data_IF_235123113028
#
_entry.id   IF_235123113028
#
_cell.length_a   1.000
_cell.length_b   1.000
_cell.length_c   1.000
_cell.angle_alpha   90.00
_cell.angle_beta   90.00
_cell.angle_gamma   90.00
#
_symmetry.space_group_name_H-M   'P 1'
#
loop_
_entity.id
_entity.type
_entity.pdbx_description
1 polymer ?
#
# COMPACT_ATOMS: atom_id res chain seq x y z
N UNK A 1 -1.12 -4.57 19.69
CA UNK A 1 -1.80 -3.57 18.35
C UNK A 1 -0.36 -2.53 18.67
N UNK A 2 -0.25 -1.89 17.48
CA UNK A 2 0.53 -0.22 17.73
C UNK A 2 1.95 -1.03 16.56
N UNK A 3 1.48 -0.87 15.41
CA UNK A 3 2.36 -0.60 14.45
C UNK A 3 2.26 0.46 13.59
N UNK A 4 3.11 1.24 13.30
CA UNK A 4 3.53 1.87 12.05
C UNK A 4 3.37 1.48 10.83
N UNK A 5 2.31 1.46 10.15
CA UNK A 5 1.15 0.61 8.85
C UNK A 5 1.86 1.90 7.89
N UNK A 6 2.07 1.49 6.01
CA UNK A 6 2.23 2.08 5.13
C UNK A 6 1.33 1.44 4.25
N UNK A 7 0.77 1.80 3.15
CA UNK A 7 0.20 1.13 1.73
C UNK A 7 1.14 1.70 0.96
N UNK A 8 1.34 0.06 -0.05
CA UNK A 8 2.03 0.39 -1.76
C UNK A 8 0.24 0.33 -2.77
N UNK A 9 0.02 0.79 -3.25
CA UNK A 9 -0.88 0.67 -4.22
C UNK A 9 -0.52 0.69 -5.47
N UNK A 10 -0.59 -0.44 -5.92
CA UNK A 10 -0.54 -0.42 -7.75
C UNK A 10 -1.24 -0.25 -8.55
N UNK A 11 -1.50 1.16 -9.02
CA UNK A 11 -2.59 1.23 -9.88
C UNK A 11 -2.80 0.42 -11.10
N UNK A 12 -3.52 -0.44 -11.32
CA UNK A 12 -4.00 -0.83 -12.72
C UNK A 12 -4.76 -0.70 -13.44
N UNK A 13 -5.39 -0.18 -13.26
CA UNK A 13 -6.61 0.43 -14.14
C UNK A 13 -7.29 1.60 -13.84
N UNK A 14 -8.20 2.20 -14.45
CA UNK A 14 -9.00 3.05 -14.20
C UNK A 14 -10.58 2.91 -13.40
N UNK A 15 -11.29 1.61 -13.23
CA UNK A 15 -11.97 0.81 -12.89
C UNK A 15 -13.35 1.16 -13.88
N UNK A 16 -14.50 1.40 -13.49
CA UNK A 16 -16.02 1.46 -14.28
C UNK A 16 -16.12 2.87 -14.07
N UNK A 17 -15.44 4.01 -13.46
CA UNK A 17 -16.07 5.07 -13.52
C UNK A 17 -15.48 6.27 -14.22
N UNK A 18 -14.98 5.83 -15.45
CA UNK A 18 -14.22 6.80 -16.38
C UNK A 18 -15.22 6.84 -17.82
N UNK A 19 -15.88 7.20 -18.22
CA UNK A 19 -16.93 7.04 -19.11
C UNK A 19 -15.92 7.56 -20.32
N UNK A 20 -16.29 6.90 -21.46
CA UNK A 20 -15.37 7.56 -22.85
C UNK A 20 -13.95 7.83 -23.29
N UNK A 21 -13.04 7.81 -21.87
CA UNK A 21 -11.72 7.92 -22.09
C UNK A 21 -10.89 6.22 -21.64
N UNK A 22 -11.95 5.15 -21.09
CA UNK A 22 -11.14 4.06 -20.50
C UNK A 22 -11.93 2.90 -20.80
N UNK A 23 -11.59 1.57 -21.10
CA UNK A 23 -12.46 0.42 -20.89
C UNK A 23 -12.64 -0.10 -19.45
N UNK A 24 -13.88 -0.36 -19.45
CA UNK A 24 -13.61 -0.91 -17.74
C UNK A 24 -12.94 -2.12 -17.54
N UNK A 25 -12.78 -2.58 -16.08
CA UNK A 25 -11.85 -3.04 -15.89
C UNK A 25 -12.32 -4.52 -16.16
N UNK A 26 -11.28 -5.46 -16.04
CA UNK A 26 -11.19 -7.25 -16.62
C UNK A 26 -9.53 -7.73 -15.74
N UNK A 27 -10.41 -8.60 -15.43
CA UNK A 27 -9.24 -9.61 -14.61
C UNK A 27 -7.97 -9.24 -15.44
N UNK A 28 -7.94 -10.03 -16.50
CA UNK A 28 -6.78 -10.32 -17.88
C UNK A 28 -6.15 -8.85 -17.92
N UNK A 29 -6.71 -7.82 -17.97
CA UNK A 29 -5.72 -6.58 -17.78
C UNK A 29 -5.23 -5.81 -16.26
N UNK A 30 -5.77 -6.43 -15.46
CA UNK A 30 -5.76 -6.09 -14.17
C UNK A 30 -3.99 -6.73 -13.71
N UNK A 31 -3.92 -8.14 -14.29
CA UNK A 31 -2.92 -9.43 -14.03
C UNK A 31 -1.97 -9.20 -15.30
N UNK A 32 -2.24 -8.37 -16.27
CA UNK A 32 -1.28 -7.66 -16.84
C UNK A 32 -0.63 -6.60 -16.26
N UNK A 33 -1.12 -5.72 -16.32
CA UNK A 33 -0.54 -4.32 -15.80
C UNK A 33 0.25 -4.33 -14.56
N UNK A 34 -0.10 -5.68 -13.21
CA UNK A 34 0.28 -6.14 -12.41
C UNK A 34 2.00 -7.15 -12.37
N UNK A 35 1.67 -7.54 -13.38
CA UNK A 35 3.08 -8.53 -14.03
C UNK A 35 3.85 -7.39 -14.92
N UNK A 36 3.46 -6.33 -15.86
CA UNK A 36 4.76 -5.28 -15.87
C UNK A 36 5.32 -4.33 -14.87
N UNK A 37 4.67 -4.17 -13.36
CA UNK A 37 4.81 -3.88 -12.75
C UNK A 37 5.55 -4.24 -11.35
N UNK A 38 5.42 -5.61 -11.43
CA UNK A 38 5.93 -6.37 -10.34
C UNK A 38 7.28 -6.22 -10.10
N UNK A 39 8.33 -6.08 -11.11
CA UNK A 39 9.66 -5.75 -10.77
C UNK A 39 10.09 -4.50 -10.31
N UNK A 40 9.63 -3.05 -10.26
CA UNK A 40 9.56 -2.21 -10.06
C UNK A 40 8.82 -2.32 -8.61
N UNK A 41 7.88 -2.64 -8.51
CA UNK A 41 7.25 -2.80 -7.05
C UNK A 41 8.47 -3.51 -6.02
N UNK A 42 9.33 -4.52 -6.60
CA UNK A 42 9.77 -5.20 -5.73
C UNK A 42 11.69 -3.95 -5.68
N UNK A 43 11.70 -3.72 -6.43
CA UNK A 43 12.97 -2.71 -6.45
C UNK A 43 12.33 -1.68 -5.31
N UNK A 44 11.42 -0.83 -5.08
CA UNK A 44 10.61 -0.22 -4.33
C UNK A 44 10.78 -0.82 -2.72
N UNK A 45 10.33 -2.22 -2.53
CA UNK A 45 10.34 -2.59 -1.41
C UNK A 45 11.76 -2.72 -0.48
N UNK A 46 13.19 -3.13 -1.90
CA UNK A 46 14.00 -3.90 -1.28
C UNK A 46 15.25 -2.80 -1.04
N UNK A 47 14.59 -1.23 -1.86
CA UNK A 47 15.21 0.04 -1.40
C UNK A 47 14.80 0.88 -0.54
N UNK A 48 13.42 0.20 0.61
CA UNK A 48 13.12 0.90 1.18
C UNK A 48 12.94 0.36 2.79
N UNK A 49 12.75 -0.83 2.63
CA UNK A 49 12.80 -1.48 3.63
C UNK A 49 14.20 -1.50 4.54
N UNK A 50 15.55 -1.46 4.19
CA UNK A 50 16.79 -1.05 4.82
C UNK A 50 16.67 0.09 5.11
N UNK A 51 15.94 0.95 4.83
CA UNK A 51 15.93 2.84 5.26
C UNK A 51 15.03 2.87 6.61
N UNK A 52 14.07 1.81 7.14
CA UNK A 52 13.78 1.55 7.99
C UNK A 52 14.35 1.63 9.35
N UNK A 53 13.74 2.80 10.03
CA UNK A 53 14.44 3.19 11.44
C UNK A 53 14.44 2.15 12.16
N UNK A 54 15.38 1.34 13.04
CA UNK A 54 15.31 0.05 14.34
C UNK A 54 14.48 0.39 15.09
N UNK A 55 15.32 2.15 15.83
CA UNK A 55 14.22 3.01 16.85
C UNK A 55 12.73 3.45 16.22
N UNK A 56 12.20 3.41 16.63
CA UNK A 56 10.85 3.89 16.66
C UNK A 56 10.14 4.76 17.41
N UNK A 57 10.56 6.20 16.82
CA UNK A 57 10.17 7.63 17.40
C UNK A 57 9.47 8.10 17.07
N UNK A 58 7.95 7.03 15.84
CA UNK A 58 6.90 7.28 15.93
C UNK A 58 5.86 7.22 16.51
N UNK A 59 4.72 8.11 16.46
CA UNK A 59 3.79 8.65 16.88
C UNK A 59 3.10 6.75 17.49
N UNK A 60 2.79 6.07 16.09
CA UNK A 60 2.42 4.64 16.06
C UNK A 60 3.06 3.63 17.54
N UNK A 61 4.02 3.79 17.82
CA UNK A 61 4.68 3.16 18.86
C UNK A 61 4.00 3.20 20.11
N UNK A 62 3.31 4.52 20.54
CA UNK A 62 1.99 4.63 21.54
C UNK A 62 0.83 4.33 20.96
N UNK A 63 0.85 4.11 19.76
CA UNK A 63 -1.10 5.13 19.22
C UNK A 63 -2.33 4.33 19.89
N UNK A 64 -2.05 3.30 21.15
CA UNK A 64 -3.01 2.42 21.80
C UNK A 64 -3.22 3.39 23.05
N UNK A 65 -2.06 4.07 23.40
CA UNK A 65 -2.36 4.19 24.85
C UNK A 65 -3.60 5.52 25.11
N UNK A 66 -4.16 4.90 26.21
CA UNK A 66 -6.18 5.78 26.78
C UNK A 66 -6.97 5.16 25.42
N UNK A 67 -6.70 4.24 24.48
CA UNK A 67 -7.68 4.03 23.39
C UNK A 67 -8.37 2.57 24.18
N UNK A 68 -8.08 2.41 25.00
CA UNK A 68 -8.81 1.10 25.95
C UNK A 68 -9.66 1.79 26.72
N UNK A 69 -11.18 1.57 26.51
CA UNK A 69 -12.51 1.73 28.02
C UNK A 69 -12.11 0.69 28.54
N UNK A 70 -12.13 0.84 29.73
CA UNK A 70 -12.29 -0.05 30.89
C UNK A 70 -13.43 0.63 31.87
N UNK A 71 -14.69 -0.29 32.04
CA UNK A 71 -15.72 0.31 32.40
C UNK A 71 -15.40 0.01 33.93
#
# INVERSE_FOLDING_TARGET
>A
LEICYANVALITDYDVGVEGESEAVTHEAVIEVFNANNARLRDLLFSLIPKIPTERTCPCASALQGARYEP
#
